data_IF_705598262353
#
_entry.id   IF_705598262353
#
_cell.length_a   1.000
_cell.length_b   1.000
_cell.length_c   1.000
_cell.angle_alpha   90.00
_cell.angle_beta   90.00
_cell.angle_gamma   90.00
#
_symmetry.space_group_name_H-M   'P 1'
#
loop_
_entity.id
_entity.type
_entity.pdbx_description
1 polymer ?
#
# COMPACT_ATOMS: atom_id res chain seq x y z
N UNK A 1 -12.20 2.66 -2.77
CA UNK A 1 -10.85 3.07 -3.62
C UNK A 1 -9.78 3.16 -2.24
N UNK A 2 -8.95 2.46 -2.72
CA UNK A 2 -7.59 2.52 -1.79
C UNK A 2 -7.05 3.87 -1.72
N UNK A 3 -6.81 4.51 -0.64
CA UNK A 3 -6.49 6.04 -0.76
C UNK A 3 -4.89 5.93 -1.06
N UNK A 4 -3.92 4.82 -1.36
CA UNK A 4 -2.80 4.91 -2.14
C UNK A 4 -3.04 3.94 -2.43
N UNK A 5 -3.21 3.36 -4.09
CA UNK A 5 -3.05 2.32 -4.86
C UNK A 5 -2.30 1.71 -5.12
N UNK A 6 -2.07 0.70 -3.94
CA UNK A 6 -0.89 -0.47 -3.68
C UNK A 6 -0.59 -1.11 -5.11
N UNK A 7 -1.19 -2.17 -5.37
CA UNK A 7 -0.94 -3.08 -6.14
C UNK A 7 -1.11 -2.31 -7.83
N UNK A 8 -1.77 -1.29 -7.58
CA UNK A 8 -1.84 -1.19 -9.09
C UNK A 8 -0.43 0.20 -9.24
N UNK A 9 0.24 0.48 -8.56
CA UNK A 9 2.17 0.94 -8.77
C UNK A 9 2.52 1.67 -7.92
N UNK A 10 2.03 1.41 -6.69
CA UNK A 10 2.40 2.19 -5.79
C UNK A 10 1.53 3.94 -5.98
N UNK A 11 0.66 4.07 -6.26
CA UNK A 11 0.42 5.25 -6.74
C UNK A 11 -0.20 6.41 -6.23
N UNK A 12 0.37 7.45 -5.88
CA UNK A 12 0.18 8.24 -4.55
C UNK A 12 -0.54 9.46 -5.02
N UNK A 13 -1.81 9.53 -4.96
CA UNK A 13 -3.22 10.26 -4.86
C UNK A 13 -2.68 11.72 -5.17
N UNK A 14 -2.33 12.45 -5.87
CA UNK A 14 -2.50 14.15 -6.11
C UNK A 14 -3.34 14.83 -4.47
N UNK A 15 -2.83 15.68 -3.83
CA UNK A 15 -3.31 16.30 -2.56
C UNK A 15 -4.25 16.81 -2.87
N UNK A 16 -5.14 17.33 -3.98
CA UNK A 16 -6.30 17.85 -4.31
C UNK A 16 -7.34 16.61 -4.50
N UNK A 17 -7.17 15.82 -4.88
CA UNK A 17 -7.64 14.37 -5.44
C UNK A 17 -8.74 13.89 -4.22
N UNK A 18 -8.69 13.48 -3.57
CA UNK A 18 -10.15 13.02 -2.58
C UNK A 18 -10.87 14.46 -1.85
N UNK A 19 -10.41 15.76 -1.83
CA UNK A 19 -10.88 16.63 -1.81
C UNK A 19 -11.89 17.17 -2.92
N UNK A 20 -11.64 17.02 -3.97
CA UNK A 20 -12.36 17.07 -5.10
C UNK A 20 -13.22 16.01 -5.32
N UNK A 21 -12.62 14.71 -5.00
CA UNK A 21 -13.79 13.57 -5.14
C UNK A 21 -14.88 13.50 -4.61
N UNK A 22 -14.58 13.75 -3.02
CA UNK A 22 -15.39 13.94 -1.84
C UNK A 22 -16.90 15.23 -2.32
N UNK A 23 -16.25 16.20 -2.90
CA UNK A 23 -17.61 17.64 -3.17
C UNK A 23 -18.19 16.78 -4.09
N UNK A 24 -17.85 15.65 -5.32
CA UNK A 24 -18.38 15.00 -6.16
C UNK A 24 -19.92 14.01 -5.53
N UNK A 25 -18.98 13.31 -4.67
CA UNK A 25 -20.12 12.47 -4.13
C UNK A 25 -21.19 12.90 -3.13
N UNK A 26 -20.75 13.82 -2.50
CA UNK A 26 -21.53 14.54 -1.68
C UNK A 26 -22.70 15.32 -2.36
N UNK A 27 -22.52 15.47 -3.50
CA UNK A 27 -23.33 16.42 -4.54
C UNK A 27 -24.51 15.77 -4.89
N UNK A 28 -24.36 14.45 -5.30
CA UNK A 28 -25.35 13.50 -5.92
C UNK A 28 -25.19 12.17 -5.06
N UNK A 29 -25.14 12.34 -3.64
CA UNK A 29 -25.66 11.55 -2.50
C UNK A 29 -24.91 10.23 -2.61
N UNK A 30 -23.49 10.13 -3.39
CA UNK A 30 -22.96 8.90 -3.66
C UNK A 30 -22.07 8.54 -2.47
N UNK A 31 -22.21 7.17 -1.84
CA UNK A 31 -21.63 6.40 -0.83
C UNK A 31 -19.92 6.27 -1.08
N UNK A 32 -19.32 6.52 -0.28
CA UNK A 32 -17.93 6.41 -0.35
C UNK A 32 -17.23 5.30 0.45
N UNK A 33 -16.42 4.36 0.00
CA UNK A 33 -16.12 3.46 0.38
C UNK A 33 -14.42 3.62 0.34
N UNK A 34 -13.82 3.47 1.61
CA UNK A 34 -12.28 3.66 1.63
C UNK A 34 -11.61 1.96 1.68
N UNK A 35 -10.91 1.38 1.01
CA UNK A 35 -10.27 0.41 0.71
C UNK A 35 -8.64 0.50 1.41
N UNK A 36 -9.05 0.10 2.78
CA UNK A 36 -7.55 0.59 3.75
C UNK A 36 -7.23 -0.57 3.90
N UNK A 37 -7.51 -1.82 2.87
CA UNK A 37 -6.61 -3.10 3.34
C UNK A 37 -5.07 -3.34 3.02
N UNK A 38 -4.47 -1.98 2.51
CA UNK A 38 -2.75 -1.70 3.08
C UNK A 38 -2.71 -0.83 3.56
N UNK A 39 -3.69 -0.11 3.23
CA UNK A 39 -3.15 1.44 3.84
C UNK A 39 -3.53 1.65 5.63
N UNK A 40 -4.08 0.89 5.99
CA UNK A 40 -4.39 1.30 7.24
C UNK A 40 -3.58 0.75 8.21
N UNK A 41 -3.77 0.59 9.90
CA UNK A 41 -2.51 0.54 10.69
C UNK A 41 -1.49 0.59 10.30
N UNK A 42 -0.94 1.97 10.22
CA UNK A 42 0.31 2.71 9.89
C UNK A 42 1.02 2.24 8.90
N UNK A 43 0.65 1.86 7.31
CA UNK A 43 1.74 1.76 6.89
C UNK A 43 1.99 3.00 5.62
N UNK A 44 1.37 4.21 5.84
CA UNK A 44 1.71 5.49 5.56
C UNK A 44 1.97 6.38 6.49
N UNK A 45 2.11 5.76 7.47
CA UNK A 45 2.90 6.85 8.65
C UNK A 45 1.23 7.74 9.95
N UNK A 46 0.68 6.90 8.82
CA UNK A 46 -0.99 7.40 9.55
C UNK A 46 -1.73 6.25 10.48
N UNK A 47 -2.57 6.63 11.04
CA UNK A 47 -3.65 4.84 11.85
C UNK A 47 -4.19 4.96 10.05
N UNK A 48 -4.51 5.39 9.72
CA UNK A 48 -5.50 5.25 8.45
C UNK A 48 -4.79 5.80 7.26
N UNK A 49 -5.20 5.49 5.84
CA UNK A 49 -4.65 6.37 5.19
C UNK A 49 -5.50 7.48 4.24
N UNK A 50 -6.99 7.12 4.89
CA UNK A 50 -8.08 7.69 4.99
C UNK A 50 -8.11 9.54 5.71
N UNK A 51 -7.00 8.97 7.07
CA UNK A 51 -6.47 10.34 7.92
C UNK A 51 -5.74 11.31 7.10
N UNK A 52 -4.32 10.40 6.49
CA UNK A 52 -3.60 11.05 5.87
C UNK A 52 -3.73 11.90 4.69
N UNK A 53 -4.94 11.78 4.06
CA UNK A 53 -5.74 11.90 2.29
C UNK A 53 -6.66 12.67 2.53
N UNK A 54 -6.86 12.77 3.98
CA UNK A 54 -8.59 13.89 4.45
C UNK A 54 -9.87 13.28 3.91
N UNK A 55 -10.07 12.02 4.32
CA UNK A 55 -10.87 11.08 3.27
C UNK A 55 -12.08 10.62 4.60
N UNK A 56 -13.06 11.34 3.91
CA UNK A 56 -14.41 10.95 5.18
C UNK A 56 -15.43 9.89 4.30
N UNK A 57 -15.23 8.67 4.56
CA UNK A 57 -15.25 7.32 3.98
C UNK A 57 -17.11 6.99 4.54
N UNK A 58 -18.09 6.54 3.84
CA UNK A 58 -18.94 5.82 4.56
C UNK A 58 -18.76 4.57 5.50
N UNK A 59 -18.08 3.27 4.58
CA UNK A 59 -17.39 2.18 5.24
C UNK A 59 -16.01 2.41 4.66
N UNK A 60 -15.29 1.63 6.12
CA UNK A 60 -13.76 1.41 5.54
C UNK A 60 -13.32 -0.34 5.36
N UNK A 61 -12.98 -0.92 4.54
CA UNK A 61 -12.35 -2.09 4.00
C UNK A 61 -11.40 -1.95 4.81
N UNK A 62 -10.81 -3.11 5.93
CA UNK A 62 -9.82 -3.58 6.37
C UNK A 62 -9.60 -5.30 6.43
N UNK A 63 -8.32 -5.40 6.39
CA UNK A 63 -7.53 -6.79 6.16
C UNK A 63 -6.02 -6.86 6.61
N UNK A 64 -5.22 -7.74 6.09
CA UNK A 64 -4.05 -7.59 6.04
C UNK A 64 -3.06 -6.77 7.55
N UNK A 65 -2.91 -5.80 7.75
CA UNK A 65 -2.18 -5.32 8.65
C UNK A 65 -3.14 -5.32 10.13
N UNK A 66 -3.91 -5.82 10.22
CA UNK A 66 -5.40 -5.71 11.29
C UNK A 66 -4.46 -6.59 11.94
N UNK A 67 -4.12 -8.03 11.60
CA UNK A 67 -3.51 -8.87 12.15
C UNK A 67 -2.19 -9.12 11.24
N UNK A 68 -1.29 -8.30 11.09
CA UNK A 68 -0.20 -8.44 10.40
C UNK A 68 0.00 -10.17 9.99
N UNK A 69 -0.73 -10.42 9.03
CA UNK A 69 -1.07 -11.51 8.55
C UNK A 69 -0.88 -12.91 9.39
N UNK A 70 -0.52 -12.44 10.56
CA UNK A 70 -0.80 -13.62 11.67
C UNK A 70 -1.84 -15.07 11.40
N UNK A 71 -3.11 -14.40 11.32
CA UNK A 71 -4.57 -14.97 11.34
C UNK A 71 -5.61 -14.57 10.48
N UNK A 72 -5.98 -15.07 9.49
CA UNK A 72 -6.92 -14.35 8.54
C UNK A 72 -7.87 -13.52 9.53
N UNK A 73 -7.86 -12.36 9.03
CA UNK A 73 -8.95 -11.77 9.42
C UNK A 73 -9.26 -10.55 8.79
N UNK A 74 -10.60 -10.03 8.39
CA UNK A 74 -10.92 -8.57 7.75
C UNK A 74 -12.28 -8.20 8.36
N UNK A 75 -12.67 -7.23 7.97
CA UNK A 75 -13.83 -5.88 8.75
C UNK A 75 -14.07 -5.31 7.49
N UNK A 76 -15.55 -4.26 7.62
CA UNK A 76 -16.40 -3.50 7.22
C UNK A 76 -16.31 -2.81 8.15
N UNK A 77 -15.80 -1.75 8.62
CA UNK A 77 -16.40 -0.55 9.73
C UNK A 77 -17.35 0.09 8.69
N UNK A 78 -18.52 0.58 9.48
CA UNK A 78 -19.78 1.16 8.63
C UNK A 78 -19.60 2.34 9.62
N UNK A 79 -19.73 3.61 8.73
CA UNK A 79 -20.34 4.73 9.35
C UNK A 79 -21.74 4.65 9.90
N UNK A 80 -21.86 5.63 11.58
CA UNK A 80 -23.23 6.00 11.70
C UNK A 80 -24.11 6.20 10.50
N UNK A 81 -24.16 6.86 9.73
CA UNK A 81 -25.16 6.97 8.94
C UNK A 81 -25.54 5.49 8.10
N UNK A 82 -24.52 4.89 7.86
CA UNK A 82 -24.58 3.77 7.58
C UNK A 82 -26.22 2.70 8.46
N UNK A 83 -25.14 2.83 9.81
CA UNK A 83 -25.39 1.97 10.45
C UNK A 83 -26.71 2.40 11.20
N UNK A 84 -27.40 3.33 11.22
CA UNK A 84 -29.01 3.71 11.61
C UNK A 84 -29.86 3.36 9.86
N UNK A 85 -29.61 2.89 9.14
CA UNK A 85 -30.23 2.43 8.20
C UNK A 85 -30.29 1.09 8.60
N UNK A 86 -28.82 0.62 8.87
CA UNK A 86 -29.32 -1.44 9.08
C UNK A 86 -30.08 -1.77 9.85
N UNK A 87 -30.13 -0.42 11.38
CA UNK A 87 -31.04 -0.95 12.53
C UNK A 87 -32.08 -0.88 12.35
N UNK A 88 -32.49 0.49 11.70
CA UNK A 88 -34.22 0.88 11.47
C UNK A 88 -34.73 -0.23 10.63
N UNK A 89 -34.26 -0.60 9.73
CA UNK A 89 -34.15 -1.59 8.50
C UNK A 89 -34.09 -3.08 9.06
N UNK A 90 -33.81 -3.61 10.29
CA UNK A 90 -34.15 -4.59 11.21
C UNK A 90 -35.14 -4.89 11.98
N UNK A 91 -35.51 -3.76 12.47
CA UNK A 91 -37.09 -3.23 13.16
C UNK A 91 -38.05 -3.73 11.95
N UNK A 92 -38.16 -3.37 10.63
CA UNK A 92 -38.64 -3.40 9.74
C UNK A 92 -38.92 -4.84 9.04
N UNK A 93 -37.82 -5.47 8.56
CA UNK A 93 -37.73 -6.32 7.56
C UNK A 93 -37.00 -7.70 8.53
N UNK A 94 -36.79 -7.43 9.76
CA UNK A 94 -36.21 -8.75 10.45
C UNK A 94 -34.37 -8.90 10.42
N UNK A 95 -34.08 -9.87 10.97
CA UNK A 95 -32.70 -10.18 10.78
C UNK A 95 -31.92 -9.56 9.82
N UNK A 96 -30.87 -9.28 9.58
CA UNK A 96 -29.82 -8.75 8.14
C UNK A 96 -29.16 -10.23 8.06
N UNK A 97 -29.93 -10.41 6.97
CA UNK A 97 -29.31 -11.87 6.40
C UNK A 97 -27.85 -12.10 5.87
N UNK A 98 -26.93 -11.86 6.70
CA UNK A 98 -25.60 -11.73 6.22
C UNK A 98 -24.79 -12.71 7.12
N UNK A 99 -24.22 -13.14 6.97
CA UNK A 99 -22.80 -13.98 7.90
C UNK A 99 -21.93 -14.76 7.58
N UNK A 100 -21.19 -15.12 7.64
CA UNK A 100 -20.32 -16.46 7.81
C UNK A 100 -20.19 -16.93 8.85
N UNK A 101 -19.56 -18.31 8.54
CA UNK A 101 -19.59 -19.52 9.36
C UNK A 101 -18.17 -18.79 10.60
N UNK A 102 -17.39 -17.93 10.33
CA UNK A 102 -16.39 -17.57 10.58
C UNK A 102 -16.24 -16.53 11.38
N UNK A 103 -17.10 -15.32 11.05
CA UNK A 103 -17.36 -14.04 11.29
C UNK A 103 -16.83 -14.43 12.46
N UNK A 104 -15.71 -12.87 13.08
CA UNK A 104 -15.79 -12.44 14.45
C UNK A 104 -14.83 -13.82 15.27
N UNK A 105 -13.86 -14.71 14.30
CA UNK A 105 -13.46 -15.64 14.87
C UNK A 105 -12.40 -15.68 15.90
N UNK A 106 -12.24 -16.03 17.14
CA UNK A 106 -11.86 -15.43 18.48
C UNK A 106 -10.64 -15.31 18.70
N UNK A 107 -10.09 -16.58 17.71
CA UNK A 107 -8.25 -16.11 17.61
C UNK A 107 -8.27 -15.32 16.77
N UNK A 108 -8.68 -14.71 15.50
CA UNK A 108 -8.24 -13.68 14.75
C UNK A 108 -8.35 -12.91 15.60
N UNK A 109 -9.92 -12.83 16.37
CA UNK A 109 -9.94 -11.35 17.35
C UNK A 109 -9.04 -11.14 18.35
N UNK A 110 -8.51 -12.02 19.10
CA UNK A 110 -7.65 -12.00 20.12
C UNK A 110 -5.81 -11.34 19.28
N UNK A 111 -6.08 -12.14 18.18
CA UNK A 111 -4.78 -11.75 17.48
C UNK A 111 -4.64 -10.02 16.80
N UNK A 112 -6.05 -10.03 16.08
CA UNK A 112 -5.99 -8.12 16.08
C UNK A 112 -5.62 -7.27 17.52
N UNK A 113 -6.37 -7.64 18.44
CA UNK A 113 -5.96 -6.71 19.61
C UNK A 113 -4.36 -6.91 20.12
N UNK A 114 -3.56 -7.57 19.98
CA UNK A 114 -2.46 -7.87 19.96
C UNK A 114 -1.53 -7.29 19.09
N UNK A 115 -1.90 -7.05 18.24
CA UNK A 115 -1.28 -6.55 16.26
C UNK A 115 -1.22 -4.96 16.87
N UNK A 116 -2.76 -4.31 17.59
CA UNK A 116 -2.94 -2.59 17.87
C UNK A 116 -2.06 -2.62 19.06
N UNK A 117 -1.97 -3.66 20.45
CA UNK A 117 -1.49 -2.71 21.10
C UNK A 117 -0.04 -2.77 20.53
N UNK A 118 0.74 -3.68 20.21
CA UNK A 118 2.41 -3.64 19.36
C UNK A 118 2.36 -2.46 17.96
N UNK A 119 1.27 -2.30 17.85
CA UNK A 119 1.33 -0.91 16.79
C UNK A 119 1.40 0.45 17.85
N UNK A 120 0.64 0.29 19.22
CA UNK A 120 0.83 1.59 19.36
C UNK A 120 2.03 1.51 20.62
N UNK A 121 1.97 0.67 21.31
CA UNK A 121 3.49 0.22 21.80
C UNK A 121 4.75 0.42 21.63
N UNK A 122 5.04 -0.01 20.71
CA UNK A 122 6.23 -0.04 19.57
C UNK A 122 6.60 1.85 18.89
N UNK A 123 5.06 2.24 19.17
CA UNK A 123 5.10 3.66 18.36
C UNK A 123 5.44 3.65 16.75
N UNK A 124 5.25 2.72 16.10
CA UNK A 124 5.26 2.31 14.73
C UNK A 124 4.93 3.44 13.55
N UNK A 125 3.90 4.17 13.99
CA UNK A 125 3.54 5.33 13.29
C UNK A 125 4.49 6.46 12.85
N UNK A 126 5.16 6.57 14.30
CA UNK A 126 5.86 8.10 14.22
C UNK A 126 7.41 7.49 13.85
N UNK A 127 7.89 6.17 14.30
CA UNK A 127 8.95 5.06 13.80
C UNK A 127 8.80 4.89 11.87
N UNK A 128 7.79 4.53 11.29
CA UNK A 128 7.49 4.28 9.76
C UNK A 128 7.65 5.99 9.40
N UNK A 129 7.23 7.15 9.81
CA UNK A 129 7.37 8.07 9.02
C UNK A 129 8.94 8.50 8.67
N UNK A 130 10.02 7.97 9.87
CA UNK A 130 11.36 8.41 10.07
C UNK A 130 11.92 7.31 8.87
N UNK A 131 11.69 5.85 9.24
CA UNK A 131 12.39 5.07 8.03
C UNK A 131 11.72 5.13 6.83
N UNK A 132 10.30 5.62 6.51
CA UNK A 132 10.00 5.67 5.52
C UNK A 132 10.82 6.67 4.66
N UNK A 133 10.38 7.85 5.20
CA UNK A 133 11.72 9.30 4.51
C UNK A 133 12.96 8.46 4.32
N UNK A 134 13.86 7.97 5.42
CA UNK A 134 15.04 7.26 4.77
C UNK A 134 15.17 6.35 3.46
N UNK A 135 14.01 5.31 3.62
CA UNK A 135 13.79 4.62 2.36
C UNK A 135 13.81 5.32 1.45
N UNK A 136 12.54 6.69 1.02
CA UNK A 136 12.81 7.15 -0.08
C UNK A 136 14.02 8.08 -0.37
N UNK A 137 14.31 8.47 0.60
CA UNK A 137 15.68 9.37 0.43
C UNK A 137 17.11 8.11 -0.39
N UNK A 138 17.01 7.05 -0.17
CA UNK A 138 18.08 6.16 -0.45
C UNK A 138 17.53 5.85 -1.80
N UNK A 139 15.65 5.29 -2.38
CA UNK A 139 15.38 5.64 -3.53
C UNK A 139 15.89 6.30 -4.79
N UNK A 140 16.15 8.07 -3.83
CA UNK A 140 16.31 9.09 -4.43
C UNK A 140 17.61 8.48 -5.43
N UNK A 141 18.62 8.62 -4.08
CA UNK A 141 20.24 8.23 -4.21
C UNK A 141 21.00 7.41 -5.24
N UNK A 142 19.90 6.72 -4.97
CA UNK A 142 20.45 5.15 -5.71
C UNK A 142 19.68 5.01 -7.24
N UNK A 143 18.56 5.71 -7.60
CA UNK A 143 17.79 5.42 -8.82
C UNK A 143 17.25 6.68 -9.47
N UNK A 144 17.32 8.03 -9.23
CA UNK A 144 17.24 9.02 -10.07
C UNK A 144 18.24 9.14 -11.12
N UNK A 145 19.02 8.95 -11.00
CA UNK A 145 19.86 9.01 -12.46
C UNK A 145 19.86 7.66 -13.04
N UNK A 146 19.54 6.75 -12.65
CA UNK A 146 19.47 5.50 -13.16
C UNK A 146 19.05 5.26 -14.37
N UNK A 147 19.41 5.15 -16.04
CA UNK A 147 18.74 4.63 -17.21
C UNK A 147 17.66 4.20 -17.41
N UNK A 148 17.12 2.81 -16.51
CA UNK A 148 16.14 2.45 -16.72
C UNK A 148 14.80 3.22 -15.86
N UNK A 149 15.32 3.78 -14.76
CA UNK A 149 14.30 4.14 -13.68
C UNK A 149 13.37 5.98 -14.01
N UNK A 150 12.00 5.41 -14.92
CA UNK A 150 11.47 6.66 -15.00
C UNK A 150 10.46 7.51 -13.96
N UNK A 151 10.58 7.04 -13.02
CA UNK A 151 9.56 7.54 -11.65
C UNK A 151 9.71 6.91 -10.66
N UNK A 152 10.32 7.47 -9.39
CA UNK A 152 10.05 7.07 -7.95
C UNK A 152 9.35 7.83 -7.00
N UNK A 153 8.17 6.53 -6.68
CA UNK A 153 7.45 7.15 -5.95
C UNK A 153 6.93 6.50 -4.89
N UNK A 154 6.04 7.38 -3.48
CA UNK A 154 5.29 6.22 -2.41
C UNK A 154 4.82 7.39 -1.31
N UNK A 155 5.07 7.00 -0.43
CA UNK A 155 4.91 7.61 1.02
C UNK A 155 4.89 6.43 1.76
N UNK A 156 6.01 7.45 2.90
CA UNK A 156 6.26 6.52 3.99
C UNK A 156 6.65 5.03 3.72
N UNK A 157 6.42 4.47 4.54
CA UNK A 157 7.26 2.67 4.46
C UNK A 157 6.51 2.05 2.90
N UNK A 158 6.16 2.63 2.16
CA UNK A 158 6.11 2.38 0.92
C UNK A 158 6.16 2.92 -0.40
N UNK A 159 6.79 2.27 -1.18
CA UNK A 159 7.56 2.74 -2.18
C UNK A 159 7.88 2.13 -3.49
N UNK A 160 8.13 2.61 -5.02
CA UNK A 160 8.03 2.35 -5.82
C UNK A 160 9.02 2.61 -6.81
N UNK A 161 10.05 2.22 -7.97
CA UNK A 161 10.52 2.74 -8.68
C UNK A 161 9.95 1.97 -10.45
N UNK A 162 9.40 2.81 -10.89
CA UNK A 162 9.13 2.35 -12.26
C UNK A 162 9.75 2.67 -13.62
N UNK A 163 10.28 1.33 -14.14
CA UNK A 163 11.06 1.30 -15.24
C UNK A 163 10.51 1.51 -16.64
N UNK A 164 11.30 2.10 -17.64
CA UNK A 164 11.10 2.47 -18.58
C UNK A 164 11.62 2.43 -19.49
N UNK A 165 11.47 2.51 -20.85
CA UNK A 165 12.37 2.09 -22.08
C UNK A 165 12.64 3.67 -22.55
N UNK A 166 12.25 4.53 -22.08
CA UNK A 166 12.50 6.44 -22.07
C UNK A 166 12.07 7.17 -21.39
N UNK A 167 12.90 7.63 -21.04
CA UNK A 167 12.36 8.69 -20.04
C UNK A 167 11.75 10.11 -20.68
N UNK A 168 11.83 10.63 -21.57
CA UNK A 168 11.07 11.39 -22.26
C UNK A 168 11.18 11.82 -23.92
N UNK A 169 9.99 11.23 -24.38
CA UNK A 169 9.18 11.40 -23.46
C UNK A 169 8.74 9.97 -22.95
N UNK A 170 8.23 9.81 -21.40
CA UNK A 170 8.14 8.38 -20.59
C UNK A 170 7.37 7.51 -21.53
N UNK A 171 7.84 6.52 -22.07
CA UNK A 171 7.67 5.56 -22.85
C UNK A 171 7.82 4.15 -22.19
N UNK A 172 6.84 3.27 -21.86
CA UNK A 172 7.48 2.01 -21.19
C UNK A 172 7.65 1.28 -21.94
N UNK A 173 7.86 -0.31 -21.42
CA UNK A 173 8.84 -1.30 -22.02
C UNK A 173 7.95 -2.22 -22.76
N UNK A 174 8.08 -3.18 -23.66
CA UNK A 174 7.24 -3.71 -24.29
C UNK A 174 6.76 -4.98 -23.13
N UNK A 175 5.41 -5.57 -22.65
CA UNK A 175 5.14 -6.04 -21.79
C UNK A 175 5.44 -7.41 -22.01
N UNK A 176 6.25 -8.18 -23.18
CA UNK A 176 7.07 -9.08 -23.45
C UNK A 176 8.38 -9.39 -22.60
N UNK A 177 8.87 -8.00 -22.58
CA UNK A 177 10.29 -8.04 -22.22
C UNK A 177 10.59 -8.42 -20.97
N UNK A 178 9.07 -8.06 -19.86
CA UNK A 178 9.11 -8.44 -18.75
C UNK A 178 9.95 -7.67 -17.81
N UNK A 179 10.51 -6.58 -17.95
CA UNK A 179 11.94 -6.08 -17.53
C UNK A 179 11.48 -5.84 -15.56
N UNK A 180 10.95 -5.99 -15.15
CA UNK A 180 10.31 -5.65 -13.96
C UNK A 180 10.27 -7.50 -13.14
N UNK A 181 9.85 -8.31 -13.69
CA UNK A 181 9.50 -9.47 -13.39
C UNK A 181 11.23 -10.38 -13.52
N UNK A 182 12.25 -9.43 -14.73
CA UNK A 182 13.51 -10.18 -14.44
C UNK A 182 14.24 -9.45 -13.51
N UNK A 183 14.47 -8.15 -12.95
CA UNK A 183 14.91 -7.18 -11.82
C UNK A 183 14.10 -8.18 -10.68
N UNK A 184 12.76 -8.11 -10.23
CA UNK A 184 12.75 -8.75 -9.41
C UNK A 184 12.61 -10.45 -9.39
N UNK A 185 13.29 -10.85 -9.98
CA UNK A 185 14.05 -12.27 -9.87
C UNK A 185 15.47 -12.54 -9.63
N UNK A 186 16.35 -11.30 -9.98
CA UNK A 186 17.77 -10.99 -9.98
C UNK A 186 17.99 -10.24 -8.61
N UNK A 187 17.08 -9.51 -7.64
CA UNK A 187 16.42 -9.12 -6.43
C UNK A 187 16.72 -10.67 -5.78
N UNK A 188 15.79 -11.52 -5.78
CA UNK A 188 15.63 -12.80 -5.02
C UNK A 188 16.95 -13.59 -5.27
N UNK A 189 17.36 -13.92 -6.16
CA UNK A 189 18.56 -14.86 -6.51
C UNK A 189 19.74 -13.90 -5.72
N UNK A 190 19.91 -12.72 -5.53
CA UNK A 190 20.30 -11.58 -4.17
C UNK A 190 19.94 -12.03 -2.62
N UNK A 191 18.94 -12.70 -2.48
CA UNK A 191 18.33 -12.42 -1.43
C UNK A 191 17.89 -11.37 -0.78
N UNK A 192 16.95 -10.74 -1.50
CA UNK A 192 15.89 -9.77 -1.28
C UNK A 192 14.66 -10.09 -2.01
N UNK A 193 13.54 -10.39 -1.55
CA UNK A 193 11.96 -10.38 -2.57
C UNK A 193 11.49 -8.41 -2.83
N UNK A 194 11.35 -8.83 -3.65
CA UNK A 194 10.75 -7.18 -4.33
C UNK A 194 9.52 -7.56 -5.23
N UNK A 195 8.36 -6.94 -5.42
CA UNK A 195 7.39 -7.47 -6.22
C UNK A 195 7.32 -6.46 -7.19
N UNK A 196 7.48 -7.44 -8.78
CA UNK A 196 7.17 -6.33 -9.92
C UNK A 196 5.65 -6.15 -9.58
N UNK A 197 5.28 -5.10 -10.34
CA UNK A 197 3.97 -5.16 -9.98
C UNK A 197 3.17 -5.08 -11.14
N UNK A 198 1.65 -5.50 -11.40
CA UNK A 198 1.00 -6.31 -12.77
C UNK A 198 0.79 -5.27 -13.02
N UNK A 199 0.49 -3.77 -13.39
CA UNK A 199 0.46 -2.53 -13.32
C UNK A 199 1.78 -1.49 -13.65
N UNK A 200 2.25 -1.61 -14.99
CA UNK A 200 3.46 -1.27 -15.20
C UNK A 200 4.86 -2.18 -14.75
N UNK A 201 6.22 -1.67 -15.82
CA UNK A 201 7.19 -2.20 -15.68
C UNK A 201 7.85 -1.46 -13.84
N UNK A 202 7.36 -2.11 -12.80
CA UNK A 202 7.40 -1.37 -11.36
C UNK A 202 7.49 -2.39 -10.44
N UNK A 203 8.62 -1.99 -9.97
CA UNK A 203 9.03 -2.56 -8.61
C UNK A 203 8.85 -2.13 -7.66
N UNK A 204 8.40 -2.63 -6.38
CA UNK A 204 8.06 -1.89 -5.38
C UNK A 204 8.59 -2.51 -4.09
N UNK A 205 7.93 -1.28 -3.20
CA UNK A 205 8.81 -1.62 -1.36
C UNK A 205 8.06 -1.36 -0.75
N UNK A 206 7.72 -2.59 0.15
CA UNK A 206 7.41 -2.77 1.08
C UNK A 206 7.14 -3.52 2.07
N UNK A 207 8.42 -3.23 2.76
CA UNK A 207 9.65 -3.53 4.10
C UNK A 207 8.31 -3.72 5.47
N UNK A 208 8.53 -5.37 6.44
CA UNK A 208 7.81 -5.06 7.67
C UNK A 208 8.21 -3.69 8.31
N UNK A 209 7.18 -2.95 9.31
CA UNK A 209 7.49 -2.18 10.43
C UNK A 209 8.95 -2.45 11.10
N UNK A 210 9.12 -3.57 11.49
CA UNK A 210 10.56 -3.98 11.92
C UNK A 210 11.84 -3.51 11.95
N UNK A 211 11.60 -3.19 10.18
CA UNK A 211 12.74 -3.13 8.95
C UNK A 211 13.79 -1.96 10.26
N UNK A 212 15.18 -2.30 10.26
CA UNK A 212 15.96 -1.56 10.22
C UNK A 212 16.41 -0.43 9.12
N UNK A 213 17.19 0.44 9.60
CA UNK A 213 17.88 1.29 8.85
C UNK A 213 19.16 0.69 7.51
N UNK A 214 20.23 -0.50 8.35
CA UNK A 214 20.77 -0.87 7.62
C UNK A 214 19.83 -2.13 6.70
N UNK A 215 19.26 -2.51 6.99
CA UNK A 215 18.12 -3.53 6.06
C UNK A 215 16.73 -2.60 5.37
N UNK A 216 16.92 -1.38 5.31
CA UNK A 216 16.87 -0.60 4.17
C UNK A 216 17.47 -0.40 3.19
N UNK A 217 18.86 -0.13 3.42
CA UNK A 217 20.26 0.26 2.75
C UNK A 217 20.68 -0.92 2.17
N UNK A 218 20.60 -2.55 2.79
CA UNK A 218 20.65 -3.52 1.83
C UNK A 218 19.18 -3.95 1.06
N UNK A 219 18.30 -3.88 1.19
CA UNK A 219 17.29 -4.03 0.06
C UNK A 219 17.54 -3.02 -0.99
N UNK A 220 17.32 -1.70 -0.65
CA UNK A 220 18.01 -0.78 -1.98
C UNK A 220 19.08 -0.90 -2.82
N UNK A 221 20.31 -1.01 -2.40
CA UNK A 221 21.23 -1.71 -2.87
C UNK A 221 21.50 -2.76 -3.75
N UNK A 222 20.28 -3.52 -2.98
CA UNK A 222 20.50 -5.17 -3.56
C UNK A 222 19.37 -4.70 -4.96
N UNK A 223 18.61 -4.13 -4.82
CA UNK A 223 17.46 -4.18 -6.46
C UNK A 223 17.98 -3.25 -6.99
N UNK A 224 18.88 -2.14 -6.49
CA UNK A 224 19.79 -1.26 -7.55
C UNK A 224 20.99 -2.20 -8.06
N UNK A 225 21.28 -3.04 -7.44
CA UNK A 225 22.39 -4.18 -8.63
C UNK A 225 21.52 -4.92 -9.35
N UNK A 226 20.52 -5.33 -9.00
CA UNK A 226 19.82 -6.18 -10.18
C UNK A 226 19.19 -5.74 -10.85
N UNK A 227 18.93 -4.13 -11.02
CA UNK A 227 18.17 -3.29 -12.05
C UNK A 227 19.77 -3.06 -12.87
N UNK A 228 20.49 -2.70 -12.21
CA UNK A 228 21.86 -2.70 -13.27
C UNK A 228 22.49 -3.84 -13.96
N UNK A 229 21.63 -4.77 -13.55
CA UNK A 229 22.47 -5.97 -14.17
C UNK A 229 21.62 -6.25 -15.81
N UNK A 230 19.77 -5.55 -14.90
CA UNK A 230 19.53 -5.61 -16.40
C UNK A 230 19.78 -4.71 -17.01
N UNK A 231 20.31 -3.42 -16.87
CA UNK A 231 20.15 -2.39 -17.84
C UNK A 231 21.67 -2.86 -19.42
N UNK A 232 22.63 -3.45 -18.12
CA UNK A 232 23.94 -4.15 -18.94
C UNK A 232 23.10 -5.29 -20.25
N UNK A 233 22.26 -6.51 -19.72
CA UNK A 233 21.53 -6.92 -20.44
C UNK A 233 20.73 -6.79 -21.89
N UNK A 234 20.30 -5.27 -21.58
CA UNK A 234 19.55 -4.40 -22.78
C UNK A 234 20.21 -3.53 -22.89
N UNK A 235 21.51 -3.56 -22.56
CA UNK A 235 22.89 -2.59 -23.49
C UNK A 235 22.76 -0.70 -23.13
N UNK A 236 21.92 -0.88 -21.79
CA UNK A 236 21.78 0.55 -21.40
C UNK A 236 22.96 1.23 -20.32
#
# INVERSE_FOLDING_TARGET
AEPLQAAGGVIVPPKEYFPAIQKVLKKYDVLMIADEVVTGFGRLGSMFGSDLFGIEPDIITVAKGLTSAYVPLSASIISEKIWQVLRDGSVQYGAFGHGYTYSAHPLAARCALETLDMLEEGKYLESNLKKGAYLHQLLQENFADHPLVGEIRGQSLIGAIELVAKKDPMTPFDPADKIAIRAARRSMERGVITRALPAADTLAFSPPFVVTESEIEKMVTTVRAAVDDIAKEIGR
#
